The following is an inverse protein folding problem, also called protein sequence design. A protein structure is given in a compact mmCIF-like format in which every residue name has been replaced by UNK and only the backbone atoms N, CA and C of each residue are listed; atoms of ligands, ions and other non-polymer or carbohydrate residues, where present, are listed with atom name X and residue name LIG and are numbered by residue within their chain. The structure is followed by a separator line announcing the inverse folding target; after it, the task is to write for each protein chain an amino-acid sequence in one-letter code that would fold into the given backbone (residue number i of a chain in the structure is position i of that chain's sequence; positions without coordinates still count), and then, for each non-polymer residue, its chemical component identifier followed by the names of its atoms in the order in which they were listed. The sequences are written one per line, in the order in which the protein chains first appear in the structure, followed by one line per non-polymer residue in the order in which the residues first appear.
data_IF_614615605213
#
_entry.id   IF_614615605213
#
_cell.length_a   1.000
_cell.length_b   1.000
_cell.length_c   1.000
_cell.angle_alpha   90.00
_cell.angle_beta   90.00
_cell.angle_gamma   90.00
#
_symmetry.space_group_name_H-M   'P 1'
#
loop_
_entity.id
_entity.type
_entity.pdbx_description
1 polymer ?
#
# COMPACT_ATOMS: atom_id res chain seq x y z
N UNK A 1 -24.56 -0.35 -6.66
CA UNK A 1 -24.78 -1.45 -5.77
C UNK A 1 -23.55 -2.45 -5.92
N UNK A 2 -22.75 -2.67 -5.17
CA UNK A 2 -21.84 -3.63 -5.14
C UNK A 2 -20.73 -3.65 -5.31
N UNK A 3 -19.76 -3.31 -4.47
CA UNK A 3 -18.18 -3.69 -4.81
C UNK A 3 -17.86 -4.82 -3.10
N UNK A 4 -18.86 -5.51 -3.04
CA UNK A 4 -18.31 -7.12 -2.39
C UNK A 4 -16.50 -7.26 -2.82
N UNK A 5 -15.88 -6.90 -1.87
CA UNK A 5 -14.64 -7.19 -1.72
C UNK A 5 -14.53 -8.85 -1.04
N UNK A 6 -14.19 -9.93 -1.66
CA UNK A 6 -14.11 -11.16 -1.50
C UNK A 6 -13.23 -10.78 0.08
N UNK A 7 -14.25 -11.40 0.91
CA UNK A 7 -13.70 -11.63 2.69
C UNK A 7 -11.95 -11.17 3.42
N UNK A 8 -11.68 -10.71 3.76
CA UNK A 8 -10.11 -11.22 4.26
C UNK A 8 -9.86 -12.43 4.39
N UNK A 9 -8.66 -12.32 3.93
CA UNK A 9 -8.02 -14.01 4.01
C UNK A 9 -7.35 -14.49 5.56
N UNK A 10 -7.47 -15.08 5.88
CA UNK A 10 -7.90 -15.98 7.29
C UNK A 10 -6.38 -15.11 7.75
N UNK A 11 -5.25 -15.55 7.21
CA UNK A 11 -4.44 -14.45 7.76
C UNK A 11 -4.14 -13.44 8.18
N UNK A 12 -5.25 -12.37 7.18
CA UNK A 12 -5.57 -10.79 7.21
C UNK A 12 -6.22 -10.31 8.65
N UNK A 13 -6.85 -11.83 8.79
CA UNK A 13 -8.44 -11.68 9.79
C UNK A 13 -6.97 -12.23 10.98
N UNK A 14 -6.39 -12.86 11.13
CA UNK A 14 -5.71 -13.42 12.26
C UNK A 14 -4.32 -11.81 12.04
N UNK A 15 -3.97 -11.58 11.67
CA UNK A 15 -2.71 -10.22 11.85
C UNK A 15 -3.94 -9.11 12.44
N UNK A 16 -4.87 -8.68 11.67
CA UNK A 16 -5.93 -7.41 12.29
C UNK A 16 -6.54 -8.06 13.83
N UNK A 17 -7.06 -9.02 13.98
CA UNK A 17 -7.25 -9.32 15.31
C UNK A 17 -6.17 -9.16 16.04
N UNK A 18 -4.85 -9.74 16.17
CA UNK A 18 -3.67 -9.96 17.00
C UNK A 18 -3.43 -8.36 16.83
N UNK A 19 -3.58 -7.46 15.88
CA UNK A 19 -2.96 -6.29 16.29
C UNK A 19 -4.14 -5.35 16.91
N UNK A 20 -5.58 -5.58 17.03
CA UNK A 20 -6.73 -4.88 17.51
C UNK A 20 -6.61 -5.35 18.91
N UNK A 21 -6.03 -6.59 19.30
CA UNK A 21 -6.02 -7.08 20.36
C UNK A 21 -4.66 -6.00 21.59
N UNK A 22 -3.89 -5.74 20.87
CA UNK A 22 -2.51 -5.54 21.28
C UNK A 22 -3.11 -4.26 21.48
N UNK A 23 -3.57 -3.06 21.08
CA UNK A 23 -4.03 -1.91 21.14
C UNK A 23 -4.81 -1.34 22.00
N UNK A 24 -5.57 -2.05 22.94
CA UNK A 24 -6.54 -1.73 23.80
C UNK A 24 -7.64 -0.68 23.05
N UNK A 25 -8.00 -0.87 21.74
CA UNK A 25 -8.61 0.41 21.33
C UNK A 25 -8.13 2.20 21.07
N UNK A 26 -6.57 2.32 21.31
CA UNK A 26 -6.28 3.24 21.58
C UNK A 26 -4.94 3.04 20.17
N UNK A 27 -5.19 4.41 18.82
CA UNK A 27 -3.58 3.96 18.44
C UNK A 27 -2.27 4.88 19.32
N UNK A 28 -1.53 4.60 19.76
CA UNK A 28 -0.01 4.71 20.16
C UNK A 28 0.67 4.85 19.19
N UNK A 29 1.09 4.14 18.59
CA UNK A 29 2.25 4.72 17.49
C UNK A 29 1.41 4.57 16.00
N UNK A 30 2.52 5.03 14.86
CA UNK A 30 2.37 5.27 13.59
C UNK A 30 1.97 4.29 12.42
N UNK A 31 1.80 2.94 12.94
CA UNK A 31 1.79 1.78 12.71
C UNK A 31 0.51 1.46 13.38
N UNK A 32 0.12 1.75 14.50
CA UNK A 32 -1.40 1.71 14.56
C UNK A 32 -2.54 2.31 14.19
N UNK A 33 -1.95 3.41 13.78
CA UNK A 33 -3.02 3.98 12.45
C UNK A 33 -3.01 3.63 11.24
N UNK A 34 -1.73 3.03 10.62
CA UNK A 34 -1.80 2.68 9.75
C UNK A 34 -2.90 1.39 9.60
N UNK A 35 -3.01 0.69 10.20
CA UNK A 35 -3.79 -0.77 10.81
C UNK A 35 -5.27 -0.22 11.07
N UNK A 36 -5.28 0.84 11.70
CA UNK A 36 -6.88 1.08 12.22
C UNK A 36 -7.41 1.46 10.38
N UNK A 37 -6.76 2.74 9.78
CA UNK A 37 -7.22 3.11 8.58
C UNK A 37 -7.21 2.32 7.48
N UNK A 38 -6.57 1.16 7.29
CA UNK A 38 -7.20 0.12 6.50
C UNK A 38 -8.03 -1.02 7.46
N UNK A 39 -8.07 -0.86 8.65
CA UNK A 39 -9.50 -2.00 9.08
C UNK A 39 -10.78 -0.58 9.11
N UNK A 40 -10.37 0.23 8.68
CA UNK A 40 -11.86 1.10 8.60
C UNK A 40 -13.42 0.75 8.03
N UNK A 41 -14.54 0.19 8.24
CA UNK A 41 -15.56 -0.54 8.19
C UNK A 41 -16.27 0.18 6.80
N UNK A 42 -15.87 -0.85 5.66
CA UNK A 42 -16.36 -0.64 4.37
C UNK A 42 -17.66 0.32 4.55
N UNK A 43 -18.50 0.48 5.36
CA UNK A 43 -19.76 1.52 5.51
C UNK A 43 -19.31 3.12 5.01
N UNK A 44 -18.27 3.36 5.48
CA UNK A 44 -17.29 4.36 5.57
C UNK A 44 -16.76 4.57 4.16
N UNK A 45 -16.46 3.67 3.44
CA UNK A 45 -15.52 3.66 2.39
C UNK A 45 -14.74 3.04 2.68
N UNK A 46 -13.59 2.45 1.51
CA UNK A 46 -12.36 1.78 1.71
C UNK A 46 -10.99 2.26 1.29
N UNK A 47 -10.24 2.04 1.81
CA UNK A 47 -8.43 2.90 1.39
C UNK A 47 -8.17 1.64 1.11
N UNK A 48 -7.42 1.37 0.00
CA UNK A 48 -6.99 0.72 -0.80
C UNK A 48 -5.14 0.69 -0.43
N UNK A 49 -4.62 1.82 0.13
CA UNK A 49 -3.48 2.03 0.72
C UNK A 49 -3.28 2.83 1.32
N UNK A 50 -2.28 2.81 2.50
CA UNK A 50 -2.10 3.95 3.57
C UNK A 50 -0.28 3.34 3.45
N UNK A 51 0.08 4.85 4.42
CA UNK A 51 1.38 4.97 4.91
C UNK A 51 1.37 6.07 5.89
N UNK A 52 2.33 5.76 6.83
CA UNK A 52 1.79 7.00 7.74
C UNK A 52 3.56 7.55 7.98
N UNK A 53 3.84 8.81 7.59
CA UNK A 53 5.08 9.38 8.07
C UNK A 53 5.21 10.03 9.18
N UNK A 54 5.75 10.21 10.55
CA UNK A 54 5.78 11.42 11.29
C UNK A 54 6.49 12.51 10.47
N UNK A 55 5.86 13.78 11.00
CA UNK A 55 6.34 15.05 10.64
C UNK A 55 7.67 15.55 11.22
N UNK A 56 8.89 15.65 10.76
CA UNK A 56 9.89 16.34 11.19
C UNK A 56 9.39 17.76 11.41
N UNK A 57 9.17 18.01 12.49
CA UNK A 57 9.11 19.52 13.20
C UNK A 57 10.37 19.66 13.01
N UNK A 58 10.49 21.14 12.54
CA UNK A 58 11.64 21.57 12.21
C UNK A 58 12.54 22.42 13.58
N UNK A 59 13.50 22.18 14.22
CA UNK A 59 14.39 22.27 15.43
C UNK A 59 13.32 23.27 15.97
N UNK A 60 12.43 23.65 16.77
CA UNK A 60 11.25 23.71 18.26
C UNK A 60 12.44 23.45 19.53
N UNK A 61 13.21 24.58 19.85
CA UNK A 61 13.87 24.84 20.96
C UNK A 61 12.65 24.57 21.99
N UNK A 62 12.14 23.98 22.90
CA UNK A 62 11.22 24.06 24.43
C UNK A 62 9.80 24.01 24.07
N UNK A 63 9.49 22.56 24.48
CA UNK A 63 7.68 22.79 24.05
C UNK A 63 7.32 21.47 23.79
N UNK A 64 6.69 20.85 24.06
CA UNK A 64 6.06 19.20 23.56
C UNK A 64 5.23 19.95 22.85
N UNK A 65 5.64 19.51 21.32
CA UNK A 65 4.52 20.09 20.18
C UNK A 65 3.56 18.80 19.92
N UNK A 66 2.60 18.99 19.75
CA UNK A 66 1.72 17.81 18.82
C UNK A 66 2.36 16.88 18.23
N UNK A 67 2.45 15.48 18.58
CA UNK A 67 3.26 14.58 17.83
C UNK A 67 2.11 14.47 16.03
N UNK A 68 2.64 15.21 15.25
CA UNK A 68 1.87 15.11 13.61
C UNK A 68 2.06 14.42 12.82
N UNK A 69 1.17 13.65 12.55
CA UNK A 69 1.01 12.78 11.91
C UNK A 69 0.87 12.61 10.42
N UNK A 70 1.47 12.71 9.21
CA UNK A 70 0.90 12.51 7.54
C UNK A 70 0.69 11.05 7.72
N UNK A 71 -0.32 11.41 7.14
CA UNK A 71 -1.33 9.97 6.66
C UNK A 71 -1.76 9.85 5.37
N UNK A 72 -0.73 9.47 4.25
CA UNK A 72 -1.05 9.32 3.32
C UNK A 72 -1.52 7.87 3.05
N UNK A 73 -2.83 8.37 1.58
CA UNK A 73 -4.06 7.43 1.65
C UNK A 73 -3.81 7.25 0.01
N UNK A 74 -4.53 5.91 -0.60
CA UNK A 74 -4.86 5.98 -1.27
C UNK A 74 -6.31 4.96 -1.67
N UNK A 75 -7.44 5.24 -2.56
CA UNK A 75 -8.78 4.67 -2.88
C UNK A 75 -8.64 3.58 -4.13
N UNK A 76 -9.29 2.56 -4.02
CA UNK A 76 -9.60 2.13 -5.69
C UNK A 76 -10.40 2.65 -6.88
N UNK A 77 -10.60 2.73 -7.73
CA UNK A 77 -11.41 2.89 -8.75
C UNK A 77 -12.61 1.78 -9.11
N UNK A 78 -13.24 1.79 -9.52
CA UNK A 78 -14.37 0.21 -10.29
C UNK A 78 -13.06 -0.02 -11.05
N UNK A 79 -12.24 -0.41 -11.31
CA UNK A 79 -11.39 -0.89 -12.52
C UNK A 79 -10.98 -1.72 -11.08
N UNK A 80 -10.35 -1.44 -10.28
CA UNK A 80 -9.47 -1.67 -9.09
C UNK A 80 -7.84 -0.73 -9.64
N UNK A 81 -7.97 0.02 -10.04
CA UNK A 81 -6.76 0.95 -9.84
C UNK A 81 -6.89 1.78 -9.06
N UNK A 82 -5.49 2.22 -8.45
CA UNK A 82 -5.19 3.24 -7.30
C UNK A 82 -6.00 4.22 -7.97
N UNK A 83 -6.68 5.13 -7.19
CA UNK A 83 -6.87 6.47 -7.08
C UNK A 83 -6.57 7.67 -6.35
N UNK A 84 -6.24 8.96 -6.32
CA UNK A 84 -6.67 9.77 -4.81
C UNK A 84 -7.88 9.40 -4.52
N UNK A 85 -7.72 9.51 -2.95
CA UNK A 85 -9.04 9.19 -2.11
C UNK A 85 -10.01 10.34 -2.08
N UNK A 86 -11.19 10.90 -2.45
CA UNK A 86 -12.07 11.49 -2.52
C UNK A 86 -12.43 11.90 -1.38
N UNK A 87 -12.75 13.45 -1.01
CA UNK A 87 -12.82 14.45 0.18
C UNK A 87 -13.51 13.68 1.14
N UNK A 88 -14.98 13.04 0.54
CA UNK A 88 -15.93 12.20 1.43
C UNK A 88 -14.98 10.94 2.36
N UNK A 89 -14.00 10.29 1.62
CA UNK A 89 -13.88 9.32 2.45
C UNK A 89 -12.26 9.66 2.92
N UNK A 90 -11.69 10.93 2.69
CA UNK A 90 -11.04 11.51 3.82
C UNK A 90 -11.72 12.06 4.99
N UNK A 91 -12.52 12.10 5.00
CA UNK A 91 -12.96 13.30 6.11
C UNK A 91 -13.87 11.86 6.72
N UNK A 92 -14.93 10.60 6.37
CA UNK A 92 -14.87 9.65 6.88
C UNK A 92 -14.32 9.19 7.92
N UNK A 93 -12.36 8.76 7.24
CA UNK A 93 -11.30 8.55 7.79
C UNK A 93 -10.74 9.06 8.99
N UNK A 94 -11.07 10.78 8.80
CA UNK A 94 -10.70 11.56 9.88
C UNK A 94 -11.63 11.12 11.04
N UNK A 95 -12.80 10.98 10.91
CA UNK A 95 -13.69 11.34 12.13
C UNK A 95 -13.47 9.80 12.77
N UNK A 96 -13.34 8.65 11.63
CA UNK A 96 -13.03 7.45 12.47
C UNK A 96 -11.99 7.23 13.26
N UNK A 97 -11.02 7.86 12.54
CA UNK A 97 -9.68 7.79 13.51
C UNK A 97 -10.00 8.85 14.44
N UNK A 98 -10.48 9.50 14.66
CA UNK A 98 -10.58 10.49 15.24
C UNK A 98 -10.88 9.91 17.23
N UNK A 99 -11.65 8.56 16.82
CA UNK A 99 -12.31 7.97 17.89
C UNK A 99 -11.51 7.23 19.05
N UNK A 100 -9.92 6.41 18.44
CA UNK A 100 -9.15 6.38 18.66
C UNK A 100 -7.44 6.63 19.19
N UNK A 101 -7.27 7.95 18.04
CA UNK A 101 -6.04 9.27 18.36
C UNK A 101 -5.95 9.31 19.98
N UNK A 102 -4.79 9.99 20.34
CA UNK A 102 -4.56 10.06 21.41
C UNK A 102 -4.66 12.02 21.54
N UNK A 103 -5.09 12.39 22.44
CA UNK A 103 -5.48 13.71 22.64
C UNK A 103 -4.61 15.05 21.92
N UNK A 104 -3.08 14.08 21.99
CA UNK A 104 -1.77 15.14 21.64
C UNK A 104 -1.60 14.94 20.28
N UNK A 105 -2.26 14.03 19.37
CA UNK A 105 -1.88 13.78 18.27
C UNK A 105 -2.85 14.42 17.33
N UNK A 106 -2.14 14.98 16.16
CA UNK A 106 -2.75 15.61 15.29
C UNK A 106 -2.41 14.59 13.31
N UNK A 107 -3.59 14.41 13.02
CA UNK A 107 -3.45 13.65 11.75
C UNK A 107 -3.29 14.64 10.35
N UNK A 108 -3.02 14.52 9.85
CA UNK A 108 -2.81 14.84 8.70
C UNK A 108 -3.20 14.02 7.36
N UNK A 109 -4.34 14.07 6.91
CA UNK A 109 -4.24 12.74 5.20
C UNK A 109 -4.60 13.58 4.28
N UNK A 110 -3.60 12.77 3.66
CA UNK A 110 -3.07 13.68 2.33
C UNK A 110 -2.66 12.40 1.04
N UNK A 111 -3.45 12.96 0.06
CA UNK A 111 -2.94 12.16 -0.92
C UNK A 111 -1.64 11.79 -1.05
N UNK A 112 -1.44 10.16 -1.24
CA UNK A 112 -0.18 9.97 -2.39
C UNK A 112 0.04 10.13 -3.72
N UNK A 113 1.43 10.15 -4.04
CA UNK A 113 1.50 10.24 -6.05
C UNK A 113 1.27 8.74 -6.12
N UNK A 114 0.96 8.89 -6.93
CA UNK A 114 0.57 7.59 -7.91
C UNK A 114 1.36 8.02 -9.09
N UNK A 115 2.58 6.87 -9.21
CA UNK A 115 3.39 6.60 -10.33
C UNK A 115 3.56 5.53 -11.16
N UNK A 116 3.25 5.73 -12.50
CA UNK A 116 2.99 4.81 -13.84
C UNK A 116 4.53 5.19 -13.69
N UNK A 117 5.01 3.44 -13.85
CA UNK A 117 6.32 3.14 -14.58
C UNK A 117 5.80 2.41 -16.23
N UNK A 118 6.58 2.56 -16.45
CA UNK A 118 7.26 1.18 -17.94
C UNK A 118 8.40 0.74 -17.83
N UNK A 119 8.53 -0.57 -18.46
CA UNK A 119 9.52 -1.28 -18.44
C UNK A 119 9.92 -1.61 -19.21
N UNK A 120 10.84 -1.01 -20.25
CA UNK A 120 11.33 -1.90 -21.62
C UNK A 120 12.36 -3.10 -21.24
N UNK A 121 12.47 -3.80 -21.45
CA UNK A 121 13.66 -4.93 -21.47
C UNK A 121 13.86 -5.65 -22.96
N UNK A 122 14.98 -6.46 -22.45
CA UNK A 122 15.60 -7.40 -23.97
C UNK A 122 16.55 -8.55 -23.39
N UNK A 123 15.71 -9.50 -23.96
CA UNK A 123 15.94 -10.96 -23.42
C UNK A 123 17.05 -12.01 -24.44
N UNK A 124 17.89 -12.37 -24.36
CA UNK A 124 18.05 -13.29 -24.98
C UNK A 124 17.47 -15.21 -24.70
N UNK A 125 16.74 -15.58 -26.02
CA UNK A 125 16.07 -16.89 -25.36
C UNK A 125 17.07 -18.38 -25.91
N UNK A 126 16.87 -19.27 -25.35
CA UNK A 126 17.82 -20.54 -25.43
C UNK A 126 17.44 -20.71 -27.23
N UNK A 127 17.89 -21.42 -27.89
CA UNK A 127 17.68 -21.80 -29.43
C UNK A 127 16.76 -22.92 -28.68
N UNK A 128 16.48 -23.80 -27.83
CA UNK A 128 15.46 -24.93 -27.58
C UNK A 128 14.16 -24.65 -26.90
N UNK A 129 13.99 -23.28 -27.10
CA UNK A 129 12.62 -22.88 -26.19
C UNK A 129 12.41 -21.87 -27.87
N UNK A 130 10.58 -21.80 -27.54
CA UNK A 130 10.00 -20.87 -28.08
C UNK A 130 9.90 -19.41 -27.75
N UNK A 131 10.27 -18.55 -28.55
CA UNK A 131 10.55 -17.72 -28.39
C UNK A 131 9.32 -16.44 -27.88
N UNK A 132 8.07 -16.99 -28.55
CA UNK A 132 6.92 -16.30 -28.20
C UNK A 132 6.37 -16.87 -26.63
N UNK A 133 7.01 -17.95 -26.59
CA UNK A 133 6.20 -18.64 -25.03
C UNK A 133 7.11 -17.96 -23.49
N UNK A 134 8.57 -17.86 -24.27
CA UNK A 134 9.72 -17.39 -23.30
C UNK A 134 9.07 -15.76 -23.04
N UNK A 135 9.09 -15.16 -23.93
CA UNK A 135 8.52 -13.64 -24.06
C UNK A 135 6.63 -13.52 -23.27
N UNK A 136 5.64 -14.08 -23.58
CA UNK A 136 4.74 -14.31 -22.50
C UNK A 136 5.03 -14.80 -21.10
N UNK A 137 5.67 -15.77 -20.80
CA UNK A 137 6.26 -15.91 -19.48
C UNK A 137 7.07 -14.80 -18.96
N UNK A 138 7.53 -14.17 -19.59
CA UNK A 138 8.63 -13.23 -18.93
C UNK A 138 7.69 -11.74 -18.65
N UNK A 139 6.57 -11.50 -19.96
CA UNK A 139 5.60 -10.65 -19.33
C UNK A 139 5.13 -10.89 -18.07
N UNK A 140 4.67 -12.65 -18.13
CA UNK A 140 3.54 -12.64 -16.77
C UNK A 140 3.96 -11.98 -16.15
N UNK A 141 5.70 -12.90 -15.59
CA UNK A 141 6.02 -12.83 -14.25
C UNK A 141 6.27 -11.36 -13.68
N UNK A 142 6.42 -10.31 -14.95
CA UNK A 142 6.26 -9.14 -14.44
C UNK A 142 5.16 -8.34 -13.52
N UNK A 143 3.99 -8.61 -14.51
CA UNK A 143 3.11 -8.66 -14.73
C UNK A 143 2.52 -8.98 -12.89
N UNK A 144 2.78 -10.28 -12.92
CA UNK A 144 2.38 -10.62 -11.36
C UNK A 144 3.51 -10.12 -10.26
N UNK A 145 4.72 -9.57 -10.74
CA UNK A 145 5.69 -8.83 -9.22
C UNK A 145 5.02 -7.41 -9.26
N UNK A 146 4.73 -6.63 -10.22
CA UNK A 146 4.09 -5.71 -10.07
C UNK A 146 2.37 -5.69 -10.01
N UNK A 147 2.09 -6.08 -9.27
CA UNK A 147 0.77 -6.48 -8.63
C UNK A 147 0.12 -5.18 -7.75
N UNK A 148 -1.14 -4.64 -7.81
CA UNK A 148 -1.17 -3.55 -6.94
C UNK A 148 -0.81 -3.65 -5.83
N UNK A 149 -1.53 -5.01 -5.55
CA UNK A 149 -1.41 -5.45 -4.38
C UNK A 149 -0.63 -6.19 -3.18
N UNK A 150 0.38 -6.31 -4.27
CA UNK A 150 1.46 -7.24 -3.30
C UNK A 150 2.69 -5.58 -3.26
N UNK A 151 2.32 -4.13 -3.78
CA UNK A 151 3.46 -3.09 -3.46
C UNK A 151 2.53 -1.99 -2.25
N UNK A 152 3.64 -1.69 -1.57
CA UNK A 152 3.46 -1.22 -0.40
C UNK A 152 3.73 0.61 -1.17
N UNK A 153 2.94 1.80 -0.52
CA UNK A 153 3.43 3.45 -0.27
C UNK A 153 4.82 3.08 -0.34
N UNK A 154 5.34 4.03 -0.72
CA UNK A 154 6.92 4.68 -0.65
C UNK A 154 8.22 3.03 -0.45
N UNK A 155 7.40 2.12 -0.90
CA UNK A 155 8.51 0.78 -1.70
C UNK A 155 8.87 1.20 -2.40
N UNK A 156 10.45 1.11 -2.51
CA UNK A 156 11.80 1.20 -3.52
C UNK A 156 11.32 0.11 -4.78
N UNK A 157 11.60 0.75 -5.85
CA UNK A 157 11.84 -0.65 -7.29
C UNK A 157 13.42 -0.34 -7.43
N UNK A 158 13.67 -1.90 -7.23
CA UNK A 158 14.94 -2.01 -7.14
C UNK A 158 15.13 -2.89 -8.44
N UNK A 159 15.79 -2.21 -9.34
CA UNK A 159 16.09 -2.82 -11.04
C UNK A 159 16.51 -4.02 -10.67
N UNK A 160 17.47 -3.96 -10.12
CA UNK A 160 18.23 -5.52 -9.68
C UNK A 160 17.21 -6.80 -9.83
N UNK A 161 16.17 -6.86 -9.05
CA UNK A 161 15.38 -7.60 -8.64
C UNK A 161 14.64 -8.20 -10.16
N UNK A 162 14.06 -7.11 -10.35
CA UNK A 162 13.31 -7.19 -12.20
C UNK A 162 14.50 -8.60 -13.08
N UNK A 163 15.69 -7.84 -12.83
CA UNK A 163 16.71 -8.65 -13.81
C UNK A 163 16.72 -10.06 -13.11
N UNK A 164 16.51 -10.09 -11.67
CA UNK A 164 16.54 -11.84 -11.35
C UNK A 164 15.47 -12.15 -11.36
N UNK A 165 14.42 -11.42 -11.36
CA UNK A 165 12.94 -11.83 -12.22
C UNK A 165 12.95 -12.80 -13.25
N UNK A 166 13.54 -12.15 -14.24
CA UNK A 166 13.43 -11.96 -15.76
C UNK A 166 14.37 -13.56 -15.68
N UNK A 167 15.60 -13.66 -15.44
CA UNK A 167 16.24 -14.45 -15.14
C UNK A 167 16.30 -15.64 -14.86
N UNK A 168 14.99 -15.38 -13.57
CA UNK A 168 14.64 -17.12 -13.14
C UNK A 168 13.32 -17.77 -14.37
N UNK A 169 13.38 -16.86 -15.84
CA UNK A 169 12.07 -17.51 -16.78
C UNK A 169 12.90 -18.67 -17.42
N UNK A 170 12.51 -19.55 -17.37
CA UNK A 170 12.65 -21.36 -17.86
C UNK A 170 13.04 -20.32 -20.06
N UNK A 171 14.75 -20.82 -20.24
CA UNK A 171 14.20 -20.25 -21.45
C UNK A 171 15.03 -19.06 -21.73
N UNK A 172 14.98 -18.36 -20.85
CA UNK A 172 16.33 -16.98 -21.15
C UNK A 172 17.57 -17.40 -20.36
N UNK A 173 18.13 -16.57 -21.36
CA UNK A 173 20.05 -16.90 -21.14
C UNK A 173 20.58 -15.58 -20.74
N UNK A 174 21.43 -15.75 -19.75
CA UNK A 174 21.92 -15.19 -18.84
C UNK A 174 22.98 -14.73 -19.95
#
# INVERSE_FOLDING_TARGET
ADGGQDGDSIEELRQNALGNFQNQLRTVTAQDYLVRALSMPSNLGVIAKAHVQPQKIGDYQSGELPSVLDLYVLSYNINKNLRNASIALKRNLSTYLSEYRMINDSINIKDAYIINIQVNFEIVVNPNFNNNEVLTAAIDSLIEYFDIDKWLINQPIIVKDIFVLLSKVSGVQI
#
